data_IF_129785322737
#
_entry.id   IF_129785322737
#
_cell.length_a   1.000
_cell.length_b   1.000
_cell.length_c   1.000
_cell.angle_alpha   90.00
_cell.angle_beta   90.00
_cell.angle_gamma   90.00
#
_symmetry.space_group_name_H-M   'P 1'
#
loop_
_entity.id
_entity.type
_entity.pdbx_description
1 polymer ?
#
# COMPACT_ATOMS: atom_id res chain seq x y z
N UNK A 1 9.69 -15.11 -11.88
CA UNK A 1 8.96 -15.55 -12.62
C UNK A 1 9.87 -16.70 -13.78
N UNK A 2 10.79 -16.45 -14.92
CA UNK A 2 11.48 -17.56 -15.63
C UNK A 2 12.23 -18.69 -15.01
N UNK A 3 12.62 -18.32 -13.28
CA UNK A 3 13.01 -19.87 -12.54
C UNK A 3 12.06 -20.46 -12.13
N UNK A 4 11.00 -20.05 -12.06
CA UNK A 4 9.76 -20.73 -12.06
C UNK A 4 9.66 -21.52 -13.32
N UNK A 5 9.28 -21.03 -14.64
CA UNK A 5 8.76 -21.78 -15.65
C UNK A 5 10.20 -22.71 -16.31
N UNK A 6 11.39 -22.47 -15.94
CA UNK A 6 12.56 -23.56 -16.30
C UNK A 6 12.75 -24.59 -15.41
N UNK A 7 11.58 -24.78 -14.33
CA UNK A 7 11.31 -26.18 -13.75
C UNK A 7 10.70 -26.80 -14.28
N UNK A 8 9.52 -26.23 -15.02
CA UNK A 8 8.25 -26.78 -15.76
C UNK A 8 8.84 -27.65 -16.64
N UNK A 9 8.23 -29.13 -17.25
CA UNK A 9 8.79 -30.10 -18.07
C UNK A 9 7.62 -30.13 -18.94
N UNK A 10 6.73 -29.75 -18.91
CA UNK A 10 5.40 -29.95 -19.55
C UNK A 10 4.27 -28.60 -19.66
N UNK A 11 3.61 -28.49 -21.14
CA UNK A 11 3.23 -27.40 -21.20
C UNK A 11 1.64 -27.41 -19.82
N UNK A 12 1.26 -28.40 -19.90
CA UNK A 12 0.20 -27.97 -17.85
C UNK A 12 0.99 -27.38 -16.89
N UNK A 13 1.95 -27.76 -17.00
CA UNK A 13 2.79 -27.19 -15.25
C UNK A 13 3.09 -25.92 -15.80
N UNK A 14 3.13 -24.99 -17.33
CA UNK A 14 3.84 -24.03 -17.74
C UNK A 14 2.32 -22.90 -17.34
N UNK A 15 1.11 -23.55 -17.52
CA UNK A 15 -0.05 -23.13 -17.72
C UNK A 15 -0.47 -23.09 -16.04
N UNK A 16 -0.13 -23.79 -15.08
CA UNK A 16 -0.78 -24.29 -13.69
C UNK A 16 0.42 -23.24 -12.76
N UNK A 17 1.72 -23.13 -13.44
CA UNK A 17 2.75 -22.34 -12.74
C UNK A 17 2.30 -20.65 -13.37
N UNK A 18 2.03 -20.24 -14.41
CA UNK A 18 1.68 -18.84 -14.64
C UNK A 18 -0.07 -18.58 -13.84
N UNK A 19 -0.80 -19.65 -13.75
CA UNK A 19 -1.99 -19.87 -12.47
C UNK A 19 -1.66 -18.96 -11.23
N UNK A 20 -0.96 -20.10 -10.92
CA UNK A 20 0.03 -19.73 -9.49
C UNK A 20 0.57 -18.73 -9.21
N UNK A 21 0.81 -18.00 -10.32
CA UNK A 21 1.87 -16.62 -10.02
C UNK A 21 0.71 -15.30 -9.95
N UNK A 22 -0.51 -15.51 -10.29
CA UNK A 22 -1.78 -14.70 -10.13
C UNK A 22 -2.15 -15.00 -9.00
N UNK A 23 -2.55 -16.31 -8.83
CA UNK A 23 -3.30 -16.48 -7.79
C UNK A 23 -2.44 -16.26 -6.62
N UNK A 24 -1.22 -16.24 -6.21
CA UNK A 24 -0.34 -16.13 -5.32
C UNK A 24 -0.26 -14.91 -5.33
N UNK A 25 -0.41 -14.03 -5.85
CA UNK A 25 0.08 -12.78 -5.41
C UNK A 25 -0.39 -11.87 -5.17
N UNK A 26 0.52 -11.56 -3.61
CA UNK A 26 0.03 -10.92 -2.55
C UNK A 26 0.23 -9.70 -2.51
N UNK A 27 -1.09 -9.45 -2.93
CA UNK A 27 -0.39 -7.64 -2.98
C UNK A 27 -2.05 -7.01 -2.65
N UNK A 28 -2.71 -7.13 -1.72
CA UNK A 28 -3.90 -7.15 -1.57
C UNK A 28 -5.45 -6.60 -2.75
N UNK A 29 -5.92 -5.65 -2.81
CA UNK A 29 -6.71 -5.61 -4.34
C UNK A 29 -5.63 -5.65 -5.46
N UNK A 30 -4.51 -5.64 -5.65
CA UNK A 30 -3.90 -5.31 -6.69
C UNK A 30 -3.36 -6.67 -7.60
N UNK A 31 -3.20 -6.66 -8.93
CA UNK A 31 -2.68 -7.94 -9.41
C UNK A 31 -1.63 -7.91 -10.54
N UNK A 32 -0.76 -8.07 -10.84
CA UNK A 32 0.25 -7.80 -12.17
C UNK A 32 -0.40 -7.62 -13.35
N UNK A 33 -0.99 -6.19 -13.42
CA UNK A 33 -1.38 -5.73 -14.56
C UNK A 33 -0.60 -5.74 -16.27
N UNK A 34 0.48 -5.37 -15.91
CA UNK A 34 1.77 -5.84 -16.86
C UNK A 34 2.97 -6.40 -15.74
N UNK A 35 3.75 -7.35 -16.04
CA UNK A 35 4.96 -7.93 -15.58
C UNK A 35 6.01 -8.54 -16.79
N UNK A 36 7.21 -7.93 -16.49
CA UNK A 36 8.17 -8.38 -17.62
C UNK A 36 9.39 -8.91 -16.60
N UNK A 37 10.45 -9.93 -16.99
CA UNK A 37 11.49 -10.14 -16.39
C UNK A 37 12.26 -10.45 -17.96
N UNK A 38 13.68 -10.12 -18.09
CA UNK A 38 14.80 -9.56 -18.85
C UNK A 38 14.60 -9.11 -19.76
N UNK A 39 15.15 -8.60 -20.72
CA UNK A 39 15.36 -7.72 -21.86
C UNK A 39 14.76 -7.50 -23.38
N UNK A 40 13.01 -7.65 -23.31
CA UNK A 40 12.60 -7.92 -24.60
C UNK A 40 13.05 -6.86 -25.47
N UNK A 41 13.92 -5.82 -25.02
CA UNK A 41 13.75 -4.57 -26.22
C UNK A 41 15.52 -3.99 -26.01
N UNK A 42 16.10 -4.89 -25.36
CA UNK A 42 17.61 -4.15 -25.78
C UNK A 42 18.78 -5.12 -26.44
N UNK A 43 18.95 -4.80 -27.68
CA UNK A 43 20.16 -5.21 -28.77
C UNK A 43 21.81 -5.56 -28.33
N UNK A 44 21.92 -5.36 -26.63
CA UNK A 44 23.16 -6.45 -26.97
C UNK A 44 22.54 -7.75 -26.35
N UNK A 45 23.36 -8.45 -27.41
CA UNK A 45 23.28 -10.16 -27.18
C UNK A 45 23.80 -10.30 -26.01
N UNK A 46 23.67 -9.81 -25.13
CA UNK A 46 25.38 -10.43 -24.37
C UNK A 46 24.73 -10.29 -22.72
N UNK A 47 24.14 -11.94 -22.51
CA UNK A 47 23.89 -12.35 -20.63
C UNK A 47 22.31 -12.67 -21.05
N UNK A 48 21.46 -12.42 -21.39
CA UNK A 48 19.99 -13.07 -21.12
C UNK A 48 19.65 -14.09 -21.91
N UNK A 49 19.51 -15.51 -21.10
CA UNK A 49 19.20 -16.49 -21.71
C UNK A 49 17.43 -17.04 -21.72
N UNK A 50 16.93 -16.22 -21.00
CA UNK A 50 15.76 -16.01 -21.16
C UNK A 50 14.76 -14.69 -20.70
N UNK A 51 13.75 -14.47 -21.23
CA UNK A 51 12.83 -13.40 -20.96
C UNK A 51 11.52 -14.28 -20.99
N UNK A 52 10.36 -13.46 -20.30
CA UNK A 52 9.08 -13.44 -20.42
C UNK A 52 8.22 -12.12 -19.74
N UNK A 53 7.12 -12.04 -20.58
CA UNK A 53 6.09 -10.81 -20.11
C UNK A 53 5.19 -11.13 -20.43
N UNK A 54 3.90 -10.75 -19.95
CA UNK A 54 2.52 -10.83 -19.38
C UNK A 54 2.22 -9.56 -19.24
N UNK A 55 0.49 -9.99 -19.76
CA UNK A 55 -0.27 -8.70 -19.43
C UNK A 55 -1.67 -9.03 -19.46
N UNK A 56 -2.36 -8.56 -18.52
CA UNK A 56 -3.77 -8.62 -18.77
C UNK A 56 -4.90 -8.55 -19.63
N UNK A 57 -5.61 -9.13 -20.04
CA UNK A 57 -6.68 -8.89 -21.04
C UNK A 57 -8.22 -9.20 -20.82
N UNK A 58 -9.18 -8.61 -20.82
CA UNK A 58 -10.94 -9.15 -20.64
C UNK A 58 -11.35 -9.69 -22.19
N UNK A 59 -11.87 -10.55 -21.44
CA UNK A 59 -12.62 -11.13 -23.13
C UNK A 59 -13.83 -11.57 -22.62
N UNK A 60 -14.81 -11.37 -23.65
CA UNK A 60 -15.81 -12.18 -22.98
C UNK A 60 -16.31 -13.31 -22.74
N UNK A 61 -17.41 -13.72 -21.68
CA UNK A 61 -17.58 -14.75 -21.22
C UNK A 61 -17.55 -16.14 -22.63
N UNK A 62 -18.38 -15.46 -23.79
CA UNK A 62 -18.81 -16.53 -24.47
C UNK A 62 -18.02 -16.89 -25.94
N UNK A 63 -16.47 -16.42 -25.68
CA UNK A 63 -15.27 -16.01 -26.96
C UNK A 63 -14.55 -17.18 -26.31
N UNK A 64 -14.61 -18.26 -27.16
CA UNK A 64 -13.30 -19.15 -26.99
C UNK A 64 -11.43 -18.39 -27.19
N UNK A 65 -10.83 -19.40 -26.56
CA UNK A 65 -9.48 -18.97 -26.74
C UNK A 65 -8.85 -19.68 -28.04
N UNK A 66 -9.11 -19.06 -28.64
CA UNK A 66 -8.38 -20.38 -30.11
C UNK A 66 -7.15 -19.46 -30.81
N UNK A 67 -6.79 -17.97 -30.36
CA UNK A 67 -5.71 -17.62 -30.89
C UNK A 67 -4.85 -16.53 -29.64
N UNK A 68 -3.70 -16.29 -29.36
CA UNK A 68 -3.11 -14.98 -28.69
C UNK A 68 -3.52 -14.45 -29.70
N UNK A 69 -3.96 -12.90 -28.35
CA UNK A 69 -3.84 -11.47 -28.96
C UNK A 69 -2.47 -10.41 -28.80
N UNK A 70 -1.50 -11.08 -28.10
CA UNK A 70 -0.32 -10.34 -27.97
C UNK A 70 0.69 -9.90 -28.67
N UNK A 71 0.53 -9.72 -30.41
CA UNK A 71 1.26 -8.71 -31.27
C UNK A 71 0.10 -7.44 -31.51
N UNK A 72 0.83 -6.60 -31.09
CA UNK A 72 0.27 -5.13 -31.58
C UNK A 72 -0.24 -4.33 -30.08
N UNK A 73 0.36 -5.09 -28.92
CA UNK A 73 -0.60 -5.25 -27.95
C UNK A 73 -1.07 -4.09 -26.79
N UNK A 74 -0.40 -3.10 -27.07
CA UNK A 74 -0.60 -1.81 -25.60
C UNK A 74 -1.17 -0.50 -26.47
N UNK A 75 -1.71 -0.55 -27.81
CA UNK A 75 -2.29 0.50 -28.79
C UNK A 75 -3.34 1.26 -27.94
N UNK A 76 -3.35 2.60 -27.57
CA UNK A 76 -4.62 3.31 -27.33
C UNK A 76 -5.47 2.61 -28.44
N UNK A 77 -6.82 2.28 -28.25
CA UNK A 77 -8.64 2.05 -28.75
C UNK A 77 -8.28 0.88 -29.70
N UNK A 78 -7.21 -0.07 -29.32
CA UNK A 78 -7.18 -1.66 -30.19
C UNK A 78 -8.03 -1.83 -29.59
N UNK A 79 -9.16 -2.69 -30.36
CA UNK A 79 -10.03 -3.33 -30.56
C UNK A 79 -9.74 -4.46 -31.25
N UNK A 80 -9.95 -6.01 -30.96
CA UNK A 80 -9.95 -6.52 -31.94
C UNK A 80 -11.08 -7.12 -32.32
N UNK A 81 -11.76 -6.76 -33.71
CA UNK A 81 -12.84 -7.17 -34.45
C UNK A 81 -12.74 -7.40 -35.55
N UNK A 82 -11.96 -8.72 -35.48
CA UNK A 82 -11.67 -9.14 -36.57
C UNK A 82 -12.71 -10.57 -37.57
N UNK A 83 -13.75 -9.61 -36.71
CA UNK A 83 -15.24 -10.51 -37.89
C UNK A 83 -16.07 -8.76 -38.32
N UNK A 84 -15.68 -8.41 -39.18
CA UNK A 84 -16.23 -6.88 -40.31
C UNK A 84 -17.82 -7.03 -39.75
N UNK A 85 -18.50 -8.52 -38.87
CA UNK A 85 -20.01 -8.02 -38.60
C UNK A 85 -20.04 -7.79 -37.36
N UNK A 86 -18.81 -7.18 -36.54
CA UNK A 86 -19.17 -7.00 -34.90
C UNK A 86 -18.63 -5.54 -34.76
N UNK A 87 -18.64 -4.53 -35.84
CA UNK A 87 -18.37 -2.87 -35.56
C UNK A 87 -19.45 -2.40 -34.99
N UNK A 88 -20.52 -2.94 -34.43
CA UNK A 88 -21.20 -2.26 -33.81
C UNK A 88 -22.33 -2.99 -32.25
N UNK A 89 -21.10 -3.79 -31.99
CA UNK A 89 -21.23 -4.49 -30.68
C UNK A 89 -20.21 -4.80 -29.98
N UNK A 90 -20.07 -3.69 -29.01
CA UNK A 90 -18.94 -3.23 -27.74
C UNK A 90 -19.08 -4.79 -26.89
N UNK A 91 -19.96 -5.24 -26.81
CA UNK A 91 -20.20 -6.77 -26.05
C UNK A 91 -19.21 -7.85 -26.57
N UNK A 92 -18.53 -7.25 -27.72
CA UNK A 92 -17.72 -8.93 -28.38
C UNK A 92 -16.29 -8.26 -28.54
N UNK A 93 -16.00 -7.11 -27.57
CA UNK A 93 -14.60 -6.76 -27.93
C UNK A 93 -13.93 -7.38 -26.78
N UNK A 94 -12.01 -8.01 -27.09
CA UNK A 94 -11.35 -8.30 -26.46
C UNK A 94 -10.45 -6.73 -26.34
N UNK A 95 -10.62 -6.63 -24.49
CA UNK A 95 -9.99 -5.41 -24.18
C UNK A 95 -8.37 -5.41 -23.39
N UNK A 96 -7.57 -4.79 -23.74
CA UNK A 96 -6.32 -4.91 -22.63
C UNK A 96 -6.53 -4.42 -22.03
N UNK A 97 -6.43 -4.17 -20.43
CA UNK A 97 -6.65 -4.14 -19.23
C UNK A 97 -5.96 -2.55 -18.96
N UNK A 98 -4.44 -2.85 -19.66
CA UNK A 98 -3.50 -1.71 -19.57
C UNK A 98 -3.38 -0.78 -21.05
N UNK A 99 -3.53 0.06 -21.26
CA UNK A 99 -2.56 0.20 -22.77
C UNK A 99 -1.96 1.48 -22.24
N UNK A 100 -0.77 2.19 -23.96
CA UNK A 100 -0.03 3.27 -23.51
C UNK A 100 -0.93 4.32 -24.42
N UNK A 101 -0.63 5.18 -23.77
CA UNK A 101 -1.31 6.67 -24.54
C UNK A 101 0.05 8.05 -24.50
N UNK A 102 -0.56 8.13 -25.46
CA UNK A 102 0.80 9.60 -25.81
C UNK A 102 0.51 11.00 -24.76
N UNK A 103 1.30 11.07 -23.88
CA UNK A 103 1.22 12.59 -23.26
C UNK A 103 2.53 13.17 -23.02
N UNK A 104 2.52 14.46 -23.12
CA UNK A 104 3.22 15.35 -23.69
C UNK A 104 5.00 14.88 -24.02
N UNK A 105 4.57 14.23 -25.05
CA UNK A 105 5.75 13.57 -25.96
C UNK A 105 5.92 12.74 -25.14
N UNK A 106 5.84 12.08 -24.09
CA UNK A 106 6.20 10.51 -23.56
C UNK A 106 5.07 9.65 -23.65
N UNK A 107 5.33 8.71 -23.94
CA UNK A 107 4.63 7.13 -23.86
C UNK A 107 4.24 6.59 -22.57
N UNK A 108 2.60 7.42 -21.53
CA UNK A 108 2.56 6.37 -20.57
C UNK A 108 1.29 5.32 -20.43
N UNK A 109 1.66 4.59 -19.72
CA UNK A 109 0.70 3.48 -19.18
C UNK A 109 -0.65 4.20 -18.46
N UNK A 110 -1.87 3.71 -18.80
CA UNK A 110 -3.18 4.20 -18.32
C UNK A 110 -3.81 2.93 -18.35
N UNK A 111 -5.03 3.01 -17.80
CA UNK A 111 -6.53 1.63 -18.26
C UNK A 111 -6.98 1.90 -19.31
N UNK A 112 -7.69 1.12 -19.90
CA UNK A 112 -8.21 1.16 -20.95
C UNK A 112 -9.34 2.26 -20.83
N UNK A 113 -10.02 3.11 -21.26
CA UNK A 113 -11.01 4.05 -21.45
C UNK A 113 -12.13 3.55 -21.51
N UNK A 114 -12.45 2.06 -22.19
CA UNK A 114 -13.16 1.94 -22.15
C UNK A 114 -13.92 0.66 -20.57
N UNK A 115 -13.23 0.47 -20.45
CA UNK A 115 -13.47 0.11 -18.92
C UNK A 115 -13.55 1.01 -17.50
N UNK A 116 -13.56 2.12 -17.62
CA UNK A 116 -13.59 3.02 -16.61
C UNK A 116 -14.95 3.85 -16.99
N UNK A 117 -15.99 3.69 -17.65
CA UNK A 117 -16.91 4.43 -17.81
C UNK A 117 -18.04 4.27 -16.87
N UNK A 118 -17.81 4.40 -15.63
CA UNK A 118 -18.90 4.46 -14.89
C UNK A 118 -19.48 5.67 -14.01
N UNK A 119 -20.50 5.77 -14.15
CA UNK A 119 -21.45 7.24 -13.63
C UNK A 119 -21.21 7.59 -12.07
N UNK A 120 -20.00 6.44 -11.34
CA UNK A 120 -20.80 6.76 -10.02
C UNK A 120 -18.74 6.75 -9.15
N UNK A 121 -17.95 7.01 -10.66
CA UNK A 121 -16.20 7.23 -10.00
C UNK A 121 -15.83 8.29 -10.84
N UNK A 122 -15.27 9.16 -10.42
CA UNK A 122 -14.16 9.97 -10.80
C UNK A 122 -13.04 9.32 -10.85
N UNK A 123 -12.42 9.54 -11.82
CA UNK A 123 -11.15 9.34 -12.69
C UNK A 123 -10.62 10.32 -13.07
N UNK A 124 -9.11 10.79 -12.57
CA UNK A 124 -8.76 11.91 -13.17
C UNK A 124 -7.29 11.96 -12.79
N UNK A 125 -6.47 12.32 -13.89
CA UNK A 125 -5.39 12.23 -14.44
C UNK A 125 -4.40 12.56 -13.71
N UNK A 126 -3.25 12.15 -12.66
CA UNK A 126 -1.81 12.61 -12.02
C UNK A 126 -1.18 11.93 -12.17
N UNK A 127 0.43 12.73 -12.49
CA UNK A 127 1.32 11.56 -13.12
C UNK A 127 2.52 11.14 -12.15
N UNK A 128 2.13 10.58 -11.11
CA UNK A 128 3.52 9.68 -10.08
C UNK A 128 4.45 9.60 -10.71
N UNK A 129 5.91 10.49 -10.67
CA UNK A 129 7.12 10.47 -11.21
C UNK A 129 7.64 10.24 -12.55
N UNK A 130 8.78 10.34 -12.27
CA UNK A 130 9.48 9.91 -13.71
C UNK A 130 9.64 8.75 -14.50
N UNK A 131 8.50 7.68 -14.10
CA UNK A 131 8.37 6.36 -14.78
C UNK A 131 7.17 6.18 -15.83
N UNK A 132 6.91 7.46 -16.38
CA UNK A 132 5.45 7.74 -17.20
C UNK A 132 4.23 6.39 -16.64
N UNK A 133 3.99 6.38 -15.78
CA UNK A 133 2.70 5.89 -15.62
C UNK A 133 1.87 7.45 -15.12
N UNK A 134 0.28 7.29 -16.02
CA UNK A 134 -1.02 8.21 -15.55
C UNK A 134 -1.32 7.23 -14.25
N UNK A 135 -1.44 7.93 -13.33
CA UNK A 135 -1.89 7.30 -12.39
C UNK A 135 -3.81 7.85 -12.69
N UNK A 136 -4.74 7.06 -12.82
CA UNK A 136 -5.80 7.34 -12.88
C UNK A 136 -6.36 6.89 -11.47
N UNK A 137 -6.48 7.49 -10.69
CA UNK A 137 -7.40 7.41 -9.36
C UNK A 137 -8.82 7.07 -9.36
N UNK A 138 -9.01 5.58 -8.49
CA UNK A 138 -10.03 5.05 -8.36
C UNK A 138 -10.71 5.81 -6.97
N UNK A 139 -11.62 6.98 -7.28
CA UNK A 139 -12.31 7.44 -6.59
C UNK A 139 -13.93 6.89 -5.63
N UNK A 140 -13.71 6.00 -4.49
CA UNK A 140 -15.65 5.12 -4.39
C UNK A 140 -15.86 6.47 -3.17
N UNK A 141 -17.30 6.73 -3.60
CA UNK A 141 -18.12 7.73 -3.44
C UNK A 141 -18.31 7.13 -2.14
N UNK A 142 -18.11 6.43 -1.43
CA UNK A 142 -18.40 5.82 -0.21
C UNK A 142 -17.34 5.63 1.12
N UNK A 143 -16.04 5.87 0.29
CA UNK A 143 -14.62 6.09 1.44
C UNK A 143 -14.18 7.38 0.70
N UNK A 144 -14.67 8.46 1.35
CA UNK A 144 -14.29 9.90 0.55
C UNK A 144 -12.92 10.72 1.17
N UNK A 145 -12.02 9.72 1.41
CA UNK A 145 -10.66 10.08 1.49
C UNK A 145 -9.71 9.24 0.78
N UNK A 146 -9.88 8.19 0.44
CA UNK A 146 -8.77 6.69 -0.22
C UNK A 146 -9.05 7.61 -0.72
N UNK A 147 -7.69 7.50 -1.87
CA UNK A 147 -7.52 7.63 -3.34
C UNK A 147 -6.99 6.07 -3.89
N UNK A 148 -6.92 5.54 -4.00
CA UNK A 148 -6.23 4.29 -4.84
C UNK A 148 -5.84 4.83 -6.30
N UNK A 149 -4.66 4.26 -6.40
CA UNK A 149 -3.99 4.61 -7.63
C UNK A 149 -4.73 3.29 -8.59
N UNK A 150 -5.24 3.51 -9.48
CA UNK A 150 -5.66 2.46 -10.30
C UNK A 150 -4.51 1.60 -11.21
N UNK A 151 -3.15 2.52 -11.02
CA UNK A 151 -2.04 1.71 -11.80
C UNK A 151 -1.03 1.83 -10.67
N UNK A 152 -0.06 1.42 -10.02
CA UNK A 152 0.95 0.95 -9.32
C UNK A 152 2.48 0.46 -9.92
N UNK A 153 3.63 1.27 -10.12
CA UNK A 153 4.10 0.89 -10.60
C UNK A 153 5.40 0.85 -9.98
N UNK A 154 5.95 -0.79 -9.87
CA UNK A 154 7.21 -1.69 -9.02
C UNK A 154 8.01 -1.41 -9.46
N UNK A 155 9.01 -1.19 -9.51
CA UNK A 155 10.47 -0.80 -10.61
C UNK A 155 9.87 -0.51 -11.50
N UNK A 156 11.15 -1.03 -12.80
CA UNK A 156 10.87 -0.78 -14.42
C UNK A 156 10.02 -2.15 -15.01
N UNK A 157 9.60 -3.40 -14.18
CA UNK A 157 9.45 -4.54 -14.45
C UNK A 157 7.81 -4.64 -14.38
N UNK A 158 7.34 -4.30 -13.98
CA UNK A 158 5.79 -4.33 -13.21
C UNK A 158 4.92 -3.55 -12.72
N UNK A 159 3.65 -3.13 -13.68
CA UNK A 159 2.67 -2.10 -13.74
C UNK A 159 1.74 -2.96 -12.70
N UNK A 160 0.82 -2.78 -11.41
CA UNK A 160 0.61 -3.03 -10.57
C UNK A 160 -1.52 -2.68 -11.52
N UNK A 161 -2.06 -3.45 -11.01
CA UNK A 161 -3.71 -3.23 -11.33
C UNK A 161 -4.91 -3.34 -10.45
N UNK A 162 -5.29 -2.22 -9.84
CA UNK A 162 -6.42 -2.22 -9.23
C UNK A 162 -7.40 -3.43 -9.48
N UNK A 163 -7.49 -4.28 -8.56
CA UNK A 163 -9.04 -5.40 -9.45
C UNK A 163 -9.84 -4.95 -9.13
N UNK A 164 -9.70 -3.72 -7.96
CA UNK A 164 -11.79 -3.50 -8.07
C UNK A 164 -11.96 -2.35 -9.14
N UNK A 165 -11.07 -1.87 -9.89
CA UNK A 165 -11.39 -1.02 -10.87
C UNK A 165 -12.04 -1.99 -12.17
N UNK A 166 -11.97 -3.35 -12.18
CA UNK A 166 -13.11 -3.72 -13.40
C UNK A 166 -14.38 -4.61 -12.99
N UNK A 167 -14.35 -5.09 -11.83
CA UNK A 167 -15.18 -5.56 -10.44
C UNK A 167 -16.29 -5.98 -11.30
N UNK A 168 -16.91 -4.88 -11.66
CA UNK A 168 -18.44 -4.84 -12.42
C UNK A 168 -18.40 -5.46 -13.21
N UNK A 169 -17.06 -5.51 -14.28
CA UNK A 169 -17.06 -6.36 -15.34
C UNK A 169 -17.13 -7.86 -15.47
N UNK A 170 -16.71 -8.03 -14.37
CA UNK A 170 -15.79 -9.53 -14.63
C UNK A 170 -16.67 -10.52 -13.76
N UNK A 171 -17.22 -9.85 -11.96
CA UNK A 171 -17.91 -10.54 -11.03
C UNK A 171 -19.30 -9.85 -10.58
N UNK A 172 -20.05 -8.94 -11.68
CA UNK A 172 -21.38 -8.38 -11.44
C UNK A 172 -22.71 -9.77 -10.83
N UNK A 173 -22.76 -9.71 -9.79
CA UNK A 173 -24.55 -10.48 -9.66
C UNK A 173 -25.31 -10.10 -10.34
N UNK A 174 -25.39 -8.73 -10.81
CA UNK A 174 -26.25 -7.55 -11.49
C UNK A 174 -26.05 -8.24 -12.97
N UNK A 175 -27.24 -7.92 -13.85
CA UNK A 175 -27.31 -8.29 -15.31
C UNK A 175 -26.21 -7.04 -15.87
N UNK A 176 -25.33 -7.10 -15.62
CA UNK A 176 -24.56 -5.81 -16.62
C UNK A 176 -23.65 -7.14 -17.53
N UNK A 177 -24.46 -6.43 -18.90
CA UNK A 177 -24.19 -7.06 -20.00
C UNK A 177 -23.16 -5.76 -21.24
N UNK A 178 -21.81 -6.78 -21.24
CA UNK A 178 -21.28 -8.14 -21.55
C UNK A 178 -20.81 -8.35 -20.28
N UNK A 179 -20.81 -9.37 -19.86
CA UNK A 179 -19.89 -10.40 -18.96
C UNK A 179 -18.56 -10.35 -19.94
N UNK A 180 -17.53 -10.50 -18.84
CA UNK A 180 -15.82 -10.37 -18.94
C UNK A 180 -15.47 -11.94 -18.18
N UNK A 181 -13.94 -11.89 -18.79
CA UNK A 181 -13.57 -13.17 -18.09
C UNK A 181 -11.91 -12.30 -18.12
N UNK A 182 -11.70 -12.56 -17.31
CA UNK A 182 -9.90 -12.15 -16.91
C UNK A 182 -8.80 -12.75 -17.42
N UNK A 183 -8.33 -12.62 -18.44
CA UNK A 183 -7.18 -13.86 -19.05
C UNK A 183 -5.97 -12.78 -19.00
N UNK A 184 -4.60 -14.22 -18.75
CA UNK A 184 -2.98 -13.58 -19.03
C UNK A 184 -2.86 -13.99 -20.42
N UNK A 185 -1.88 -12.97 -21.02
CA UNK A 185 -1.53 -13.22 -22.52
C UNK A 185 -0.23 -13.36 -21.80
N UNK A 186 0.90 -14.11 -22.30
CA UNK A 186 1.99 -13.87 -22.25
C UNK A 186 3.15 -14.31 -22.84
N UNK A 187 4.31 -13.93 -23.26
CA UNK A 187 5.45 -14.56 -24.48
C UNK A 187 6.49 -14.93 -23.54
N UNK A 188 7.13 -16.00 -23.74
CA UNK A 188 8.05 -16.56 -22.89
C UNK A 188 9.32 -16.78 -24.13
N UNK A 189 10.30 -16.82 -24.13
CA UNK A 189 11.65 -17.18 -24.71
C UNK A 189 12.76 -17.68 -24.03
N UNK A 190 13.04 -18.64 -23.99
CA UNK A 190 14.54 -19.25 -23.30
C UNK A 190 15.18 -20.31 -23.67
N UNK A 191 16.41 -19.84 -24.07
CA UNK A 191 17.62 -20.84 -23.98
C UNK A 191 17.42 -22.34 -23.13
N UNK A 192 17.49 -21.72 -21.63
CA UNK A 192 17.36 -22.64 -20.55
C UNK A 192 16.28 -23.62 -20.49
N UNK A 193 15.91 -24.42 -20.96
CA UNK A 193 14.20 -25.29 -20.58
C UNK A 193 14.60 -26.96 -20.27
N UNK A 194 13.36 -27.39 -19.81
CA UNK A 194 13.71 -28.76 -19.96
C UNK A 194 11.75 -29.04 -20.66
N UNK A 195 11.06 -28.50 -21.44
CA UNK A 195 10.07 -28.41 -21.66
C UNK A 195 9.77 -29.57 -22.95
N UNK A 196 9.13 -30.73 -22.65
CA UNK A 196 8.62 -31.75 -23.53
C UNK A 196 8.18 -30.72 -25.26
N UNK A 197 8.70 -31.73 -25.95
CA UNK A 197 7.94 -31.35 -27.61
C UNK A 197 6.29 -30.98 -27.45
N UNK A 198 6.17 -30.10 -28.03
CA UNK A 198 4.75 -29.99 -28.44
C UNK A 198 4.48 -29.02 -29.39
N UNK A 199 3.33 -28.50 -29.87
CA UNK A 199 3.52 -27.73 -31.00
C UNK A 199 2.22 -26.68 -30.98
N UNK A 200 0.95 -27.18 -30.05
CA UNK A 200 -0.17 -26.23 -29.44
C UNK A 200 -1.00 -27.25 -28.88
N UNK A 201 -0.91 -26.64 -27.40
CA UNK A 201 -1.99 -26.82 -26.02
C UNK A 201 -3.35 -26.02 -26.37
N UNK A 202 -4.47 -26.58 -26.35
CA UNK A 202 -5.40 -25.98 -25.91
C UNK A 202 -6.51 -26.79 -25.13
N UNK A 203 -7.39 -25.70 -24.63
CA UNK A 203 -8.86 -25.79 -23.68
C UNK A 203 -9.19 -25.27 -22.94
N UNK A 204 -10.62 -24.85 -22.79
CA UNK A 204 -11.68 -24.18 -22.39
C UNK A 204 -11.02 -23.17 -21.77
N UNK A 205 -10.10 -22.83 -20.91
CA UNK A 205 -9.40 -22.37 -20.20
C UNK A 205 -7.59 -21.58 -20.58
N UNK A 206 -7.40 -22.08 -21.94
CA UNK A 206 -6.11 -21.85 -22.15
C UNK A 206 -5.53 -22.19 -23.76
N UNK A 207 -4.81 -21.55 -23.97
CA UNK A 207 -3.86 -21.44 -25.03
C UNK A 207 -2.62 -21.42 -24.99
N UNK A 208 -1.90 -22.16 -25.52
CA UNK A 208 0.13 -21.88 -25.69
C UNK A 208 0.47 -22.68 -26.91
N UNK A 209 1.02 -21.90 -27.69
CA UNK A 209 1.66 -22.25 -29.04
C UNK A 209 3.11 -21.87 -28.87
N UNK A 210 4.04 -23.43 -29.62
CA UNK A 210 5.39 -23.24 -29.81
C UNK A 210 5.68 -22.92 -30.79
N UNK A 211 6.12 -21.53 -31.35
CA UNK A 211 6.25 -20.63 -32.07
C UNK A 211 8.24 -21.83 -33.00
N UNK A 212 8.21 -22.01 -33.77
CA UNK A 212 9.37 -22.35 -34.60
C UNK A 212 10.56 -21.87 -34.50
N UNK A 213 11.69 -22.03 -33.67
CA UNK A 213 12.81 -21.96 -33.66
C UNK A 213 13.67 -22.88 -33.34
N UNK A 214 15.02 -22.67 -33.47
CA UNK A 214 16.03 -23.81 -33.52
C UNK A 214 17.08 -23.58 -32.22
N UNK A 215 16.92 -22.16 -31.74
CA UNK A 215 17.62 -22.15 -30.90
C UNK A 215 17.43 -21.33 -29.50
N UNK A 216 16.20 -21.36 -29.16
CA UNK A 216 15.18 -20.92 -28.02
C UNK A 216 14.04 -21.70 -27.90
N UNK A 217 13.25 -22.18 -27.02
CA UNK A 217 12.04 -22.57 -26.46
C UNK A 217 11.29 -20.98 -26.76
N UNK A 218 9.88 -20.69 -27.47
CA UNK A 218 9.62 -19.48 -27.73
C UNK A 218 7.87 -19.48 -27.75
N UNK A 219 7.62 -19.64 -26.64
CA UNK A 219 5.78 -19.70 -26.46
C UNK A 219 5.36 -18.56 -26.21
N UNK A 220 3.87 -18.40 -26.85
CA UNK A 220 3.26 -17.70 -26.76
C UNK A 220 1.84 -17.92 -26.26
N UNK A 221 0.96 -17.59 -25.73
CA UNK A 221 0.01 -18.03 -25.13
C UNK A 221 -1.16 -17.38 -24.35
N UNK A 222 -2.82 -17.96 -23.77
CA UNK A 222 -3.41 -16.93 -23.47
C UNK A 222 -4.20 -17.66 -22.62
N UNK A 223 -4.26 -17.23 -20.90
CA UNK A 223 -4.63 -18.11 -20.06
C UNK A 223 -5.62 -17.84 -18.92
N UNK A 224 -6.80 -18.30 -18.69
CA UNK A 224 -7.78 -17.67 -18.04
C UNK A 224 -7.48 -17.27 -17.06
N UNK A 225 -7.56 -16.68 -15.83
CA UNK A 225 -7.11 -16.53 -14.46
C UNK A 225 -8.15 -16.40 -13.49
N UNK A 226 -8.30 -16.66 -12.84
CA UNK A 226 -9.46 -16.30 -11.17
C UNK A 226 -9.48 -14.89 -11.41
N UNK A 227 -10.72 -14.48 -11.27
CA UNK A 227 -10.53 -12.86 -10.63
C UNK A 227 -11.34 -12.93 -9.31
N UNK A 228 -10.60 -13.56 -8.33
CA UNK A 228 -10.66 -13.03 -6.88
C UNK A 228 -10.40 -12.04 -6.39
N UNK A 229 -11.40 -10.96 -6.36
CA UNK A 229 -11.47 -10.05 -5.76
C UNK A 229 -11.37 -10.65 -3.79
N UNK A 230 -10.12 -10.80 -3.29
CA UNK A 230 -10.19 -11.28 -1.74
C UNK A 230 -11.53 -10.57 -1.14
N UNK A 231 -12.57 -11.78 -0.52
CA UNK A 231 -13.64 -11.69 -0.17
C UNK A 231 -13.20 -10.82 0.80
N UNK A 232 -13.48 -9.89 1.70
CA UNK A 232 -13.46 -9.13 2.99
C UNK A 232 -12.74 -9.94 3.81
N UNK A 233 -11.51 -10.17 4.02
CA UNK A 233 -10.63 -11.06 5.23
C UNK A 233 -11.15 -10.37 6.24
N UNK A 234 -12.52 -10.70 6.84
CA UNK A 234 -13.14 -9.74 8.24
C UNK A 234 -11.65 -9.89 8.96
N UNK A 235 -11.41 -8.65 9.34
CA UNK A 235 -10.37 -8.55 10.74
C UNK A 235 -10.59 -8.97 11.88
N UNK A 236 -10.12 -9.60 12.10
CA UNK A 236 -10.39 -10.45 13.30
C UNK A 236 -9.77 -9.85 14.79
N UNK A 237 -10.50 -8.41 14.43
CA UNK A 237 -9.98 -7.27 15.69
C UNK A 237 -11.52 -7.23 16.41
N UNK A 238 -10.92 -6.46 17.68
CA UNK A 238 -12.01 -6.34 18.95
C UNK A 238 -11.78 -5.05 19.10
N UNK A 239 -13.04 -4.32 19.22
CA UNK A 239 -12.91 -2.76 19.43
C UNK A 239 -13.14 -2.80 21.00
N UNK A 240 -12.98 -2.03 21.86
CA UNK A 240 -13.69 -1.31 23.23
C UNK A 240 -14.50 -0.30 22.94
N UNK A 241 -15.45 -0.25 23.52
CA UNK A 241 -16.80 0.58 23.53
C UNK A 241 -16.32 1.92 24.61
N UNK A 242 -17.13 3.12 24.95
CA UNK A 242 -16.38 3.93 26.14
C UNK A 242 -17.54 3.33 27.23
N UNK A 243 -18.13 2.32 27.15
CA UNK A 243 -18.98 1.93 28.33
C UNK A 243 -18.12 0.63 28.55
N UNK A 244 -17.24 0.35 28.18
CA UNK A 244 -16.31 -0.89 28.39
C UNK A 244 -16.99 -2.36 27.56
N UNK A 245 -17.68 -1.86 26.95
CA UNK A 245 -18.31 -3.92 25.94
C UNK A 245 -17.34 -4.13 25.27
N UNK A 246 -16.93 -4.94 24.67
CA UNK A 246 -16.15 -5.71 23.33
C UNK A 246 -16.60 -5.71 22.65
N UNK A 247 -17.13 -5.91 21.33
CA UNK A 247 -17.41 -5.97 19.91
C UNK A 247 -16.42 -6.34 18.80
N UNK A 248 -16.73 -7.10 17.72
CA UNK A 248 -16.19 -7.24 16.48
C UNK A 248 -15.40 -5.44 15.74
N UNK A 249 -15.02 -5.44 15.31
CA UNK A 249 -14.61 -4.33 14.47
C UNK A 249 -15.86 -3.95 13.27
N UNK A 250 -16.42 -2.89 12.98
CA UNK A 250 -17.16 -2.82 12.11
C UNK A 250 -16.59 -1.87 11.44
N UNK A 251 -16.02 -2.68 10.06
CA UNK A 251 -15.07 -2.16 8.80
C UNK A 251 -15.61 -1.02 8.20
N UNK A 252 -17.25 -0.82 8.08
CA UNK A 252 -17.81 0.34 7.60
C UNK A 252 -18.01 1.56 8.00
N UNK A 253 -17.59 1.77 9.62
CA UNK A 253 -17.63 2.81 10.33
C UNK A 253 -16.48 3.70 10.15
N UNK A 254 -16.09 5.01 9.51
CA UNK A 254 -15.46 5.86 8.75
C UNK A 254 -15.21 6.94 9.37
N UNK A 255 -16.12 7.35 10.24
CA UNK A 255 -16.24 8.85 11.04
C UNK A 255 -16.60 8.73 12.27
N UNK A 256 -17.04 7.93 13.14
CA UNK A 256 -17.19 7.45 14.34
C UNK A 256 -18.65 7.74 14.92
N UNK A 257 -19.49 8.14 13.75
CA UNK A 257 -20.52 9.09 14.20
C UNK A 257 -21.76 8.65 15.11
N UNK A 258 -21.85 7.15 15.32
CA UNK A 258 -23.10 6.70 16.02
C UNK A 258 -22.80 5.50 16.83
N UNK A 259 -21.39 4.86 17.11
CA UNK A 259 -20.79 3.66 17.70
C UNK A 259 -19.32 3.89 17.80
N UNK A 260 -18.83 4.84 18.12
CA UNK A 260 -17.22 5.02 18.24
C UNK A 260 -16.53 3.87 19.03
N UNK A 261 -15.84 2.57 18.44
CA UNK A 261 -15.29 1.90 18.82
C UNK A 261 -13.81 2.46 18.55
N UNK A 262 -13.12 1.89 20.20
CA UNK A 262 -11.81 2.16 20.13
C UNK A 262 -10.51 0.81 20.29
N UNK A 263 -10.04 0.63 19.30
CA UNK A 263 -9.28 -0.45 18.87
C UNK A 263 -7.66 -0.09 19.46
N UNK A 264 -7.61 -1.41 20.34
CA UNK A 264 -5.92 -0.69 21.54
C UNK A 264 -5.44 -2.35 21.29
N UNK A 265 -3.97 -1.54 20.68
CA UNK A 265 -2.62 -2.68 20.49
C UNK A 265 -1.69 -2.60 21.85
N UNK A 266 -1.43 -3.51 21.89
CA UNK A 266 -0.17 -3.33 22.91
C UNK A 266 1.15 -3.00 21.83
N UNK A 267 2.01 -2.45 22.93
CA UNK A 267 3.39 -1.46 21.84
C UNK A 267 3.76 -2.13 21.42
N UNK A 268 4.10 -3.48 21.35
CA UNK A 268 4.91 -4.15 20.40
C UNK A 268 4.83 -3.48 18.74
N UNK A 269 3.49 -3.40 18.92
CA UNK A 269 3.03 -3.36 17.01
C UNK A 269 4.24 -2.09 16.68
N UNK A 270 4.40 -1.09 17.68
CA UNK A 270 5.31 0.11 17.27
C UNK A 270 6.85 -0.36 16.16
N UNK A 271 7.00 -1.62 16.54
CA UNK A 271 8.43 -1.67 15.83
C UNK A 271 7.64 -1.79 14.32
N UNK A 272 6.96 -2.66 14.02
CA UNK A 272 6.36 -2.56 12.73
C UNK A 272 5.55 -1.63 12.20
N UNK A 273 4.79 -0.57 12.52
CA UNK A 273 4.28 0.44 12.38
C UNK A 273 5.67 1.72 11.78
N UNK A 274 6.53 1.50 12.73
CA UNK A 274 7.24 2.89 12.78
C UNK A 274 8.38 2.51 11.29
N UNK A 275 8.06 1.13 10.09
CA UNK A 275 8.92 0.63 9.44
C UNK A 275 8.02 1.75 7.78
N UNK A 276 6.89 2.29 8.41
CA UNK A 276 6.06 2.76 7.51
C UNK A 276 5.44 4.36 8.03
N UNK A 277 5.57 4.43 9.34
CA UNK A 277 4.90 5.71 9.82
C UNK A 277 5.55 6.55 10.87
N UNK A 278 5.78 7.83 10.60
CA UNK A 278 5.59 8.65 11.71
C UNK A 278 4.83 8.98 12.76
N UNK A 279 4.91 9.17 14.27
CA UNK A 279 4.57 9.50 15.17
C UNK A 279 4.92 10.63 15.53
N UNK A 280 3.83 12.02 15.36
CA UNK A 280 3.96 13.37 15.77
C UNK A 280 2.56 13.95 16.48
N UNK A 281 3.21 14.10 17.88
CA UNK A 281 1.62 14.36 18.25
C UNK A 281 1.03 13.53 18.47
N UNK A 282 -0.55 13.65 18.18
CA UNK A 282 -1.59 12.51 18.35
C UNK A 282 -1.96 12.24 16.61
N UNK A 283 -0.92 12.09 15.53
CA UNK A 283 -1.30 11.92 14.56
C UNK A 283 -0.13 10.80 14.29
N UNK A 284 -0.47 9.84 13.39
CA UNK A 284 0.18 8.86 13.04
C UNK A 284 0.74 9.27 11.03
N UNK A 285 1.35 9.29 10.44
CA UNK A 285 1.38 9.76 9.00
C UNK A 285 2.10 8.71 8.34
N UNK A 286 1.71 8.72 7.14
CA UNK A 286 2.35 7.88 5.80
C UNK A 286 3.43 8.32 5.49
N UNK A 287 4.71 8.02 5.11
CA UNK A 287 6.14 8.18 4.87
C UNK A 287 5.70 8.32 3.29
N UNK A 288 4.66 7.53 2.51
CA UNK A 288 4.75 7.60 1.27
C UNK A 288 3.74 8.60 0.78
N UNK A 289 2.41 8.71 1.69
CA UNK A 289 1.06 9.36 1.11
C UNK A 289 1.26 11.04 1.71
N UNK A 290 1.93 11.24 2.44
CA UNK A 290 1.67 12.20 3.93
C UNK A 290 0.59 12.31 4.58
N UNK A 291 -0.62 11.42 4.27
CA UNK A 291 -1.28 11.44 5.17
C UNK A 291 -1.90 11.05 6.47
N UNK A 292 -2.33 11.53 7.14
CA UNK A 292 -2.48 10.85 9.02
C UNK A 292 -3.93 10.93 9.28
N UNK A 293 -3.57 9.87 10.06
CA UNK A 293 -4.58 9.33 11.17
C UNK A 293 -4.46 9.57 12.43
N UNK A 294 -5.61 9.83 13.24
CA UNK A 294 -5.44 10.10 14.78
C UNK A 294 -4.84 8.97 15.32
N UNK A 295 -4.32 8.87 16.21
CA UNK A 295 -3.33 7.87 17.08
C UNK A 295 -3.54 8.57 18.59
N UNK A 296 -3.19 7.66 19.43
CA UNK A 296 -3.46 7.97 20.97
C UNK A 296 -2.34 7.30 21.83
N UNK A 297 -1.38 7.40 22.59
CA UNK A 297 -0.39 6.94 23.33
C UNK A 297 -0.95 6.74 24.41
N UNK A 298 -1.38 5.52 25.66
CA UNK A 298 -1.56 5.46 26.81
C UNK A 298 -0.94 3.59 27.53
N UNK A 299 0.37 4.64 28.12
CA UNK A 299 1.41 3.88 28.95
C UNK A 299 1.75 2.92 27.82
N UNK A 300 1.60 1.99 27.60
CA UNK A 300 2.27 0.83 27.27
C UNK A 300 1.43 0.52 25.73
N UNK A 301 0.41 1.39 25.43
CA UNK A 301 -0.95 1.01 24.30
C UNK A 301 -1.04 1.91 23.16
N UNK A 302 -1.19 1.47 22.04
CA UNK A 302 -1.33 2.40 21.34
C UNK A 302 -3.08 2.00 20.70
N UNK A 303 -3.69 3.39 20.44
CA UNK A 303 -5.00 3.49 20.52
C UNK A 303 -5.68 4.30 19.24
N UNK A 304 -6.59 3.33 18.73
CA UNK A 304 -7.01 4.27 17.30
C UNK A 304 -8.44 4.36 17.89
N UNK A 305 -8.98 5.46 17.24
CA UNK A 305 -10.62 5.40 16.86
C UNK A 305 -11.32 4.28 15.72
N UNK A 306 -12.34 3.65 15.92
CA UNK A 306 -12.14 2.66 14.41
C UNK A 306 -11.91 3.67 13.50
N UNK A 307 -13.14 4.36 13.09
CA UNK A 307 -12.96 5.43 12.27
C UNK A 307 -11.78 5.46 11.49
N UNK A 308 -10.67 5.98 12.10
CA UNK A 308 -9.50 6.45 12.10
C UNK A 308 -8.47 4.97 11.76
N UNK A 309 -8.70 3.89 12.55
CA UNK A 309 -7.86 2.60 12.33
C UNK A 309 -8.85 2.34 10.77
N UNK A 310 -9.99 2.50 10.69
CA UNK A 310 -10.46 1.56 9.03
C UNK A 310 -10.02 2.38 8.16
N UNK A 311 -9.46 3.94 8.08
CA UNK A 311 -8.82 4.32 7.11
C UNK A 311 -7.14 4.24 6.70
N UNK A 312 -6.77 2.73 7.53
CA UNK A 312 -5.65 2.65 7.40
C UNK A 312 -6.15 1.19 6.37
N UNK A 313 -4.06 1.33 5.22
CA UNK A 313 -4.39 -0.02 4.13
C UNK A 313 -4.47 -1.28 4.89
N UNK A 314 -5.16 -2.51 4.17
CA UNK A 314 -5.30 -3.44 4.61
C UNK A 314 -4.49 -4.27 5.00
N UNK A 315 -2.53 -4.21 4.64
CA UNK A 315 -1.88 -5.19 4.76
C UNK A 315 -1.95 -4.28 6.66
N UNK A 316 -1.54 -3.22 6.70
CA UNK A 316 -1.63 -2.99 7.81
C UNK A 316 -2.27 -3.13 9.03
N UNK A 317 -3.74 -3.33 8.76
CA UNK A 317 -5.17 -3.73 9.23
C UNK A 317 -4.73 -5.22 9.80
N UNK A 318 -4.04 -6.55 9.18
CA UNK A 318 -3.87 -7.37 9.01
C UNK A 318 -3.08 -8.03 9.73
N UNK A 319 -1.51 -6.99 9.77
CA UNK A 319 -0.82 -7.33 10.90
C UNK A 319 -0.86 -6.85 11.57
N UNK A 320 -1.77 -6.14 11.98
CA UNK A 320 -2.36 -5.53 13.67
C UNK A 320 -2.74 -6.29 14.44
N UNK A 321 -3.35 -7.40 13.38
CA UNK A 321 -4.24 -8.08 14.22
C UNK A 321 -3.91 -8.74 15.53
N UNK A 322 -2.34 -9.33 14.95
CA UNK A 322 -1.68 -10.38 16.40
C UNK A 322 -1.47 -9.05 17.73
N UNK A 323 -1.70 -7.92 17.26
CA UNK A 323 -1.19 -6.88 18.50
C UNK A 323 -2.95 -6.16 18.98
N UNK A 324 -3.83 -6.72 18.45
CA UNK A 324 -4.95 -6.30 19.18
C UNK A 324 -5.15 -6.58 20.63
N UNK A 325 -5.64 -6.21 21.60
CA UNK A 325 -5.84 -5.78 23.20
C UNK A 325 -7.25 -6.59 23.24
N UNK A 326 -7.10 -7.93 23.36
CA UNK A 326 -8.64 -8.90 23.21
C UNK A 326 -9.62 -8.56 24.97
N UNK A 327 -8.91 -7.66 25.38
CA UNK A 327 -9.37 -7.85 27.09
C UNK A 327 -10.19 -6.55 27.33
N UNK A 328 -10.84 -6.17 28.00
CA UNK A 328 -11.92 -5.19 28.58
C UNK A 328 -10.45 -4.04 29.54
N UNK A 329 -10.54 -2.94 28.69
CA UNK A 329 -10.05 -1.78 28.98
C UNK A 329 -10.09 -0.53 29.76
N UNK A 330 -9.90 -0.48 31.26
CA UNK A 330 -10.07 0.75 31.52
C UNK A 330 -8.83 2.07 31.20
N UNK A 331 -9.19 3.00 31.39
CA UNK A 331 -8.69 4.38 30.96
C UNK A 331 -7.79 4.02 29.51
N UNK A 332 -8.74 3.97 28.63
CA UNK A 332 -8.46 3.40 27.42
C UNK A 332 -7.89 4.30 26.42
N UNK A 333 -8.36 5.83 26.83
CA UNK A 333 -7.50 7.52 25.83
C UNK A 333 -7.12 8.25 26.81
N UNK A 334 -6.22 8.78 26.42
CA UNK A 334 -5.21 9.84 27.34
C UNK A 334 -6.31 11.18 27.88
N UNK A 335 -5.96 11.77 28.54
CA UNK A 335 -6.70 12.64 28.97
C UNK A 335 -7.07 14.14 27.80
N UNK A 336 -5.81 14.23 26.87
CA UNK A 336 -5.72 15.07 25.70
C UNK A 336 -6.32 14.86 25.06
N UNK A 337 -6.93 13.41 24.31
CA UNK A 337 -7.73 12.83 23.77
C UNK A 337 -9.13 12.72 24.38
N UNK A 338 -9.17 12.39 25.17
CA UNK A 338 -10.73 12.31 25.95
C UNK A 338 -11.38 14.47 25.85
N UNK A 339 -10.26 15.10 26.46
CA UNK A 339 -11.10 16.57 25.93
C UNK A 339 -11.11 16.89 24.67
N UNK A 340 -9.97 16.51 23.66
CA UNK A 340 -10.20 16.82 22.26
C UNK A 340 -11.33 16.17 21.67
N UNK A 341 -11.08 15.26 21.73
CA UNK A 341 -12.75 14.18 20.77
C UNK A 341 -13.74 14.22 21.29
N UNK A 342 -14.20 14.18 22.80
CA UNK A 342 -14.87 13.72 23.73
C UNK A 342 -15.85 14.99 23.98
N UNK A 343 -14.82 15.67 24.58
CA UNK A 343 -15.60 16.73 25.23
C UNK A 343 -15.48 18.19 24.18
N UNK A 344 -14.75 17.96 23.16
CA UNK A 344 -14.73 18.93 21.63
C UNK A 344 -13.92 20.15 22.40
N UNK A 345 -12.95 20.06 23.30
CA UNK A 345 -12.20 20.83 24.40
C UNK A 345 -11.34 21.32 23.38
N UNK A 346 -11.11 22.78 22.65
CA UNK A 346 -9.81 22.71 22.06
C UNK A 346 -8.87 23.29 22.62
N UNK A 347 -8.72 23.46 23.64
CA UNK A 347 -7.62 23.30 25.12
C UNK A 347 -7.45 22.49 25.68
N UNK A 348 -7.18 21.48 24.56
CA UNK A 348 -6.98 19.99 25.01
C UNK A 348 -5.73 20.03 25.27
N UNK A 349 -4.52 20.69 24.72
CA UNK A 349 -3.09 21.12 24.69
C UNK A 349 -2.70 21.11 26.36
N UNK A 350 -3.68 21.95 26.56
CA UNK A 350 -3.22 21.62 28.46
C UNK A 350 -3.37 20.24 29.46
N UNK A 351 -4.00 19.24 28.32
CA UNK A 351 -3.69 18.17 29.26
C UNK A 351 -2.51 17.20 28.88
N UNK A 352 -1.95 17.26 27.16
CA UNK A 352 -1.19 16.50 27.07
C UNK A 352 0.61 16.55 27.56
N UNK A 353 1.18 15.91 27.44
CA UNK A 353 2.61 15.12 28.13
C UNK A 353 3.41 16.46 26.98
N UNK A 354 4.49 16.68 27.93
CA UNK A 354 6.10 17.43 27.24
C UNK A 354 5.69 17.05 25.90
N UNK A 355 5.88 15.74 25.68
CA UNK A 355 6.46 15.22 24.14
C UNK A 355 5.34 15.42 23.03
N UNK A 356 4.56 15.49 23.66
CA UNK A 356 3.26 16.06 22.48
C UNK A 356 2.87 16.59 22.18
N UNK A 357 2.98 17.91 23.17
CA UNK A 357 3.30 19.48 23.36
C UNK A 357 4.44 19.96 21.97
N UNK A 358 5.61 19.19 22.14
CA UNK A 358 6.69 19.40 21.51
C UNK A 358 6.58 18.65 20.06
N UNK A 359 5.67 17.65 20.19
CA UNK A 359 5.28 17.26 18.80
C UNK A 359 4.20 18.42 18.03
N UNK A 360 3.33 18.87 18.72
CA UNK A 360 2.24 19.59 18.03
C UNK A 360 2.95 20.88 17.68
N UNK A 361 3.84 21.51 18.31
CA UNK A 361 4.73 22.36 17.82
C UNK A 361 5.32 22.09 16.62
N UNK A 362 6.26 21.19 16.27
CA UNK A 362 6.72 20.68 15.32
C UNK A 362 5.56 20.31 14.15
N UNK A 363 4.68 19.62 14.14
CA UNK A 363 3.74 19.51 13.47
C UNK A 363 3.00 21.01 12.50
N UNK A 364 3.34 21.98 13.73
CA UNK A 364 2.25 23.02 13.22
C UNK A 364 3.44 24.19 12.21
N UNK A 365 4.97 24.29 12.81
CA UNK A 365 5.72 25.01 12.44
C UNK A 365 6.94 24.50 11.96
N UNK A 366 7.51 22.96 11.65
CA UNK A 366 8.20 22.41 11.41
C UNK A 366 8.29 20.99 10.53
N UNK A 367 6.82 20.92 10.39
CA UNK A 367 6.34 19.24 9.49
C UNK A 367 7.31 18.82 8.52
N UNK A 368 7.77 19.58 7.46
CA UNK A 368 8.63 19.04 6.93
C UNK A 368 9.55 18.92 6.83
N UNK A 369 10.37 19.28 7.53
CA UNK A 369 11.91 19.04 8.19
C UNK A 369 12.03 17.70 9.13
N UNK A 370 10.91 17.91 9.63
CA UNK A 370 10.77 16.25 10.25
C UNK A 370 10.43 15.17 9.78
N UNK A 371 9.31 15.41 8.58
CA UNK A 371 9.33 14.31 7.80
C UNK A 371 10.48 14.04 7.22
N UNK A 372 11.00 14.93 6.64
CA UNK A 372 12.54 14.54 5.58
C UNK A 372 13.66 13.81 6.44
N UNK A 373 13.25 14.27 7.55
CA UNK A 373 14.48 13.89 8.43
C UNK A 373 13.66 12.34 9.14
N UNK A 374 13.01 12.01 8.65
CA UNK A 374 12.12 10.84 9.52
C UNK A 374 12.25 10.99 10.93
N UNK A 375 11.92 12.30 11.57
CA UNK A 375 11.71 12.25 13.14
C UNK A 375 10.05 11.58 13.10
N UNK A 376 10.00 11.02 14.62
CA UNK A 376 9.57 10.11 15.21
C UNK A 376 8.89 10.75 16.60
N UNK A 377 8.47 11.17 16.80
CA UNK A 377 8.39 11.70 18.68
C UNK A 377 7.28 11.13 19.69
N UNK A 378 7.65 9.61 19.07
CA UNK A 378 6.61 8.33 20.38
C UNK A 378 7.87 8.07 21.20
N UNK A 379 7.31 7.91 22.08
CA UNK A 379 8.22 7.74 23.55
C UNK A 379 9.22 6.65 23.27
N UNK A 380 10.89 6.91 23.46
CA UNK A 380 12.51 6.22 23.23
C UNK A 380 12.00 5.26 23.60
N UNK A 381 12.68 3.56 23.33
CA UNK A 381 12.73 2.47 23.59
C UNK A 381 13.99 2.27 23.33
N UNK A 382 15.21 2.96 23.46
CA UNK A 382 16.45 2.40 23.43
C UNK A 382 17.37 3.62 23.66
N UNK A 383 18.43 3.41 24.62
CA UNK A 383 19.21 4.70 24.75
C UNK A 383 19.81 5.54 23.40
N UNK A 384 20.04 4.44 22.05
CA UNK A 384 19.94 4.82 21.30
C UNK A 384 18.79 5.84 20.40
N UNK A 385 18.09 5.54 20.51
CA UNK A 385 16.31 6.07 19.83
C UNK A 385 16.34 7.24 21.10
N UNK A 386 16.54 7.30 22.19
CA UNK A 386 16.56 8.67 22.79
C UNK A 386 17.14 10.08 22.36
N UNK A 387 18.62 9.56 22.53
CA UNK A 387 19.78 10.43 21.53
C UNK A 387 19.48 10.86 20.34
N UNK A 388 19.42 10.01 19.31
CA UNK A 388 18.75 10.64 18.24
C UNK A 388 17.64 11.03 18.37
N UNK A 389 16.39 11.00 18.97
CA UNK A 389 15.48 12.29 19.08
C UNK A 389 16.10 13.58 19.75
N UNK A 390 16.85 13.20 20.56
CA UNK A 390 17.45 14.55 21.42
C UNK A 390 18.07 15.59 20.33
N UNK A 391 19.27 14.94 19.77
CA UNK A 391 19.80 15.44 18.79
C UNK A 391 19.06 16.49 17.66
N UNK A 392 18.35 15.44 17.03
CA UNK A 392 17.08 16.18 15.96
C UNK A 392 16.12 17.14 16.68
N UNK A 393 15.83 16.87 18.09
CA UNK A 393 15.24 18.44 17.94
C UNK A 393 15.74 19.55 18.27
N UNK A 394 16.42 19.07 19.28
CA UNK A 394 17.83 20.30 19.04
C UNK A 394 17.72 20.80 17.79
N UNK A 395 18.21 20.31 17.13
CA UNK A 395 18.40 20.88 15.72
C UNK A 395 17.46 21.22 15.15
N UNK A 396 16.32 20.46 15.03
CA UNK A 396 14.54 21.32 14.37
C UNK A 396 14.97 22.55 15.31
N UNK A 397 15.06 22.94 16.58
CA UNK A 397 14.58 24.48 16.94
C UNK A 397 15.72 25.46 16.97
N UNK A 398 16.93 24.63 16.79
CA UNK A 398 18.16 25.33 16.66
C UNK A 398 18.64 25.67 18.23
N UNK A 399 18.37 24.96 19.00
CA UNK A 399 18.98 25.39 20.66
C UNK A 399 20.03 24.42 21.19
N UNK A 400 20.93 24.69 21.44
CA UNK A 400 22.42 24.08 22.19
C UNK A 400 21.84 23.16 23.14
N UNK A 401 22.61 22.12 23.77
CA UNK A 401 21.94 21.46 24.77
C UNK A 401 22.28 21.97 25.80
N UNK A 402 22.96 22.72 26.12
CA UNK A 402 23.66 23.57 27.30
C UNK A 402 22.62 24.72 27.55
N UNK A 403 21.66 25.48 26.25
CA UNK A 403 20.77 26.52 26.96
C UNK A 403 19.47 25.85 27.44
N UNK A 404 19.37 24.48 27.90
CA UNK A 404 18.39 24.03 28.54
C UNK A 404 18.67 23.93 29.90
N UNK A 405 19.74 24.71 30.22
CA UNK A 405 20.31 24.56 31.96
C UNK A 405 19.23 24.53 33.31
N UNK A 406 19.42 23.60 33.97
CA UNK A 406 18.90 23.16 35.27
C UNK A 406 19.64 22.19 35.94
N UNK A 407 20.56 22.87 37.15
CA UNK A 407 21.53 21.99 37.81
C UNK A 407 20.50 20.75 38.60
N UNK A 408 20.19 19.94 37.91
CA UNK A 408 19.76 18.85 38.37
C UNK A 408 19.98 17.57 37.68
N UNK A 409 19.55 16.17 38.28
CA UNK A 409 19.80 14.96 38.01
C UNK A 409 19.65 14.50 37.29
N UNK A 410 18.56 14.59 36.45
CA UNK A 410 17.75 14.49 34.65
C UNK A 410 19.17 15.41 33.87
N UNK A 411 19.73 16.11 34.07
CA UNK A 411 20.57 16.76 33.10
C UNK A 411 22.11 16.27 32.89
N UNK A 412 22.32 15.67 34.53
CA UNK A 412 23.23 15.24 34.27
C UNK A 412 23.51 13.81 33.81
N UNK A 413 22.57 12.90 33.56
CA UNK A 413 22.05 11.85 33.01
C UNK A 413 21.96 11.83 31.21
N UNK A 414 20.88 12.95 31.09
CA UNK A 414 21.09 13.34 29.81
C UNK A 414 22.31 13.70 29.26
N UNK A 415 23.32 14.22 29.63
CA UNK A 415 24.77 14.25 29.06
C UNK A 415 25.65 13.31 29.18
N UNK A 416 25.34 12.64 30.14
CA UNK A 416 26.19 11.22 30.34
C UNK A 416 25.62 10.38 29.25
N UNK A 417 24.23 10.54 28.68
CA UNK A 417 23.67 9.33 27.91
C UNK A 417 24.38 9.71 26.33
N UNK A 418 24.08 11.87 26.08
CA UNK A 418 24.58 11.81 24.77
C UNK A 418 26.03 11.45 24.66
N UNK A 419 27.05 11.72 25.74
CA UNK A 419 28.15 10.93 25.38
C UNK A 419 28.44 9.90 25.48
N UNK A 420 27.34 9.08 25.18
CA UNK A 420 27.64 7.05 25.95
C UNK A 420 28.68 6.62 26.25
N UNK A 421 28.41 7.76 27.95
CA UNK A 421 28.56 7.19 29.13
C UNK A 421 27.66 6.51 30.05
N UNK A 422 26.38 6.19 29.43
CA UNK A 422 24.95 5.87 30.18
C UNK A 422 24.83 5.24 29.36
N UNK A 423 24.09 3.72 29.45
CA UNK A 423 22.96 3.13 29.07
C UNK A 423 21.69 2.99 30.01
N UNK A 424 20.39 4.19 29.80
CA UNK A 424 19.33 4.10 30.36
C UNK A 424 18.66 2.56 30.34
N UNK A 425 17.81 2.08 30.64
CA UNK A 425 16.83 1.24 31.20
C UNK A 425 15.52 1.95 30.46
N UNK A 426 14.76 0.73 29.47
CA UNK A 426 13.47 1.49 28.62
C UNK A 426 12.52 2.31 29.41
N UNK A 427 12.29 2.08 30.77
CA UNK A 427 11.50 3.18 31.33
C UNK A 427 11.91 4.62 31.91
N UNK A 428 13.68 4.49 32.32
CA UNK A 428 14.25 5.56 32.57
C UNK A 428 14.38 6.40 30.93
N UNK A 429 14.37 5.79 29.75
CA UNK A 429 14.33 6.66 28.50
C UNK A 429 13.18 7.42 28.43
N UNK A 430 12.16 6.65 28.59
CA UNK A 430 10.94 7.46 28.68
C UNK A 430 10.75 8.54 29.28
N UNK A 431 10.98 8.40 30.71
CA UNK A 431 11.43 9.61 31.94
C UNK A 431 12.06 10.77 31.26
N UNK A 432 12.95 10.07 31.05
CA UNK A 432 14.37 11.20 30.79
C UNK A 432 13.81 12.05 29.24
N UNK A 433 13.36 11.51 28.60
CA UNK A 433 12.63 12.31 26.94
C UNK A 433 11.65 13.00 27.32
N UNK A 434 10.57 12.34 28.25
CA UNK A 434 9.81 13.47 28.60
C UNK A 434 10.36 14.96 29.74
N UNK A 435 10.98 14.33 30.38
CA UNK A 435 12.12 15.89 31.26
C UNK A 435 12.56 16.29 30.10
N UNK A 436 12.79 15.69 28.95
CA UNK A 436 13.90 16.76 28.10
C UNK A 436 13.00 17.68 27.52
N UNK A 437 11.82 17.17 27.20
CA UNK A 437 10.97 17.65 26.67
C UNK A 437 10.29 19.04 27.19
N UNK A 438 9.77 18.44 28.63
CA UNK A 438 9.42 19.68 29.03
C UNK A 438 10.59 20.65 29.45
N UNK A 439 11.98 20.54 29.48
CA UNK A 439 13.10 21.57 29.54
C UNK A 439 12.92 22.20 28.08
N UNK A 440 13.28 21.55 27.31
CA UNK A 440 12.86 22.22 25.92
C UNK A 440 11.91 23.13 25.38
N UNK A 441 10.71 22.72 25.90
CA UNK A 441 9.33 23.68 25.96
C UNK A 441 9.58 25.23 26.63
N UNK A 442 10.46 25.16 27.83
CA UNK A 442 10.38 26.32 28.66
C UNK A 442 11.50 27.20 28.04
N UNK A 443 12.16 26.41 26.46
CA UNK A 443 13.55 27.70 26.50
C UNK A 443 12.88 27.87 24.96
N UNK A 444 12.12 27.52 24.13
CA UNK A 444 11.30 27.55 23.27
C UNK A 444 10.20 28.59 23.51
N UNK A 445 9.46 28.73 24.48
CA UNK A 445 8.15 29.32 25.45
C UNK A 445 8.85 30.63 25.37
N UNK A 446 9.81 31.10 25.88
CA UNK A 446 10.15 32.12 26.53
C UNK A 446 11.44 33.01 25.61
N UNK A 447 11.57 32.81 24.69
CA UNK A 447 11.79 33.09 23.10
C UNK A 447 10.93 33.94 22.40
N UNK A 448 9.69 34.27 23.48
CA UNK A 448 8.29 35.63 22.24
C UNK A 448 8.13 35.88 23.83
#
# INVERSE_FOLDING_TARGET
>A
MLEKLRQCSNVEEIAKCIKDFYHLYDIDNYIPGIYKEGSFLFTKKEDNNGEFYAKLILRPKGIDINQTWLKGNLQYGFIDGSDDREKNDIGNYIYNVIVQKNFYRNSIYTLNPYLYNDNNSYIYEKVQDTKNVANLVYYNVTFSTNEWPVLVSKGDNEILFLKESISDYVNSEENHYPQYTLSVEFEYRDKINNIKEFDKYVNSVCLITKERRDDFVWLLGTIDIDFVIPKDRKLDIITNQLNGNIRKIDESNWNDDMDAGLIVFNNKCLKYLKERYLFIELSMIDMHTKDSVLVDFVGNRVVFWEGEFNKLPYEVKKELEQYNVRKKCKGIISKAMFEWQLNCNLDYDKYEYPYQKIGKKVFENYFDIAFESGLSLDLPRTSKELKDKIDNLLKIFSVEFNELYKYERGFITLEKIINNKYKPTVEESKQLFDYFCYNLLGVIDNDK
#
